data_IF_331450834249
#
_entry.id   IF_331450834249
#
_cell.length_a   1.000
_cell.length_b   1.000
_cell.length_c   1.000
_cell.angle_alpha   90.00
_cell.angle_beta   90.00
_cell.angle_gamma   90.00
#
_symmetry.space_group_name_H-M   'P 1'
#
loop_
_entity.id
_entity.type
_entity.pdbx_description
1 polymer ?
#
# COMPACT_ATOMS: atom_id res chain seq x y z
N UNK A 1 11.86 -12.12 9.71
CA UNK A 1 12.76 -11.05 9.32
C UNK A 1 12.46 -10.02 8.67
N UNK A 2 12.39 -8.95 9.21
CA UNK A 2 12.47 -7.61 8.11
C UNK A 2 13.74 -7.40 7.38
N UNK A 3 13.31 -7.14 6.41
CA UNK A 3 14.03 -6.23 5.66
C UNK A 3 14.18 -4.59 5.91
N UNK A 4 15.79 -4.47 5.41
CA UNK A 4 15.88 -2.51 5.77
C UNK A 4 15.23 -2.04 4.19
N UNK A 5 14.79 -1.24 4.57
CA UNK A 5 14.52 0.29 3.68
C UNK A 5 15.84 0.95 3.35
N UNK A 6 16.02 1.69 1.76
CA UNK A 6 17.30 1.69 1.32
C UNK A 6 17.01 2.93 0.74
N UNK A 7 17.71 3.79 0.62
CA UNK A 7 17.43 5.07 -0.29
C UNK A 7 17.45 5.84 1.07
N UNK A 8 16.87 6.89 0.43
CA UNK A 8 16.20 7.92 1.06
C UNK A 8 14.60 8.03 1.46
N UNK A 9 13.92 7.05 1.54
CA UNK A 9 12.64 7.35 1.86
C UNK A 9 12.80 7.54 3.44
N UNK A 10 11.56 7.87 3.63
CA UNK A 10 10.87 7.88 5.26
C UNK A 10 10.01 6.76 5.54
N UNK A 11 10.52 5.58 6.30
CA UNK A 11 9.88 4.37 7.30
C UNK A 11 9.74 4.55 8.71
N UNK A 12 8.43 4.87 8.54
CA UNK A 12 7.64 5.05 10.20
C UNK A 12 6.76 3.97 10.63
N UNK A 13 6.78 3.73 11.85
CA UNK A 13 5.33 2.80 12.54
C UNK A 13 4.87 2.00 11.62
N UNK A 14 6.02 0.72 10.97
CA UNK A 14 5.46 0.15 9.42
C UNK A 14 6.25 -1.30 10.41
N UNK A 15 5.45 -2.28 10.05
CA UNK A 15 6.16 -3.67 9.65
C UNK A 15 6.27 -4.22 8.19
N UNK A 16 7.60 -4.65 8.29
CA UNK A 16 8.13 -4.94 7.00
C UNK A 16 8.41 -6.38 6.99
N UNK A 17 7.87 -7.14 6.55
CA UNK A 17 8.60 -8.83 6.58
C UNK A 17 9.77 -9.11 5.61
N UNK A 18 9.52 -10.47 5.18
CA UNK A 18 11.04 -10.84 4.85
C UNK A 18 10.79 -10.11 3.51
N UNK A 19 12.24 -9.63 2.95
CA UNK A 19 12.53 -9.62 1.45
C UNK A 19 11.68 -8.36 0.90
N UNK A 20 10.94 -7.26 1.53
CA UNK A 20 10.73 -6.41 1.57
C UNK A 20 11.45 -5.19 0.76
N UNK A 21 11.17 -4.37 -0.39
CA UNK A 21 12.15 -3.55 -0.55
C UNK A 21 11.25 -2.36 -0.93
N UNK A 22 11.86 -1.11 -0.01
CA UNK A 22 11.57 0.09 -0.91
C UNK A 22 12.35 0.86 -0.64
N UNK A 23 13.25 0.97 -1.37
CA UNK A 23 14.34 1.57 -2.25
C UNK A 23 14.69 3.17 -2.37
N UNK A 24 13.42 3.65 -2.71
CA UNK A 24 14.15 4.58 -2.95
C UNK A 24 13.21 5.98 -3.19
N UNK A 25 13.50 6.82 -2.25
CA UNK A 25 12.74 8.07 -1.48
C UNK A 25 10.90 7.19 -1.58
N UNK A 26 10.55 6.27 -0.73
CA UNK A 26 9.21 5.70 0.16
C UNK A 26 9.28 6.31 1.24
N UNK A 27 7.76 7.07 1.16
CA UNK A 27 7.18 6.83 2.68
C UNK A 27 6.51 5.75 2.84
N UNK A 28 7.14 5.18 3.95
CA UNK A 28 5.91 3.78 4.44
C UNK A 28 5.69 4.30 5.97
N UNK A 29 4.34 5.04 6.81
CA UNK A 29 3.98 5.12 7.43
C UNK A 29 2.59 4.20 7.96
N UNK A 30 2.47 3.91 9.34
CA UNK A 30 1.57 2.63 10.02
C UNK A 30 1.10 2.29 9.16
N UNK A 31 2.18 1.19 8.54
CA UNK A 31 1.37 0.08 7.00
C UNK A 31 2.52 -1.29 7.82
N UNK A 32 1.61 -1.92 6.61
CA UNK A 32 2.16 -3.57 6.76
C UNK A 32 2.76 -3.85 5.36
N UNK A 33 3.57 -4.37 5.02
CA UNK A 33 3.93 -4.82 3.73
C UNK A 33 4.48 -6.48 3.46
N UNK A 34 3.69 -7.06 3.23
CA UNK A 34 3.88 -8.41 3.15
C UNK A 34 5.39 -9.26 2.53
N UNK A 35 5.22 -10.32 2.43
CA UNK A 35 6.75 -10.85 2.06
C UNK A 35 7.14 -10.50 0.70
N UNK A 36 8.15 -9.95 0.57
CA UNK A 36 8.44 -9.11 -1.05
C UNK A 36 8.10 -8.47 -1.93
N UNK A 37 7.24 -7.95 -1.11
CA UNK A 37 6.06 -6.77 -1.09
C UNK A 37 7.58 -5.32 -1.88
N UNK A 38 6.95 -5.10 -2.60
CA UNK A 38 8.12 -3.82 -3.39
C UNK A 38 7.30 -2.93 -3.45
N UNK A 39 8.13 -1.30 -3.80
CA UNK A 39 7.70 -0.10 -3.71
C UNK A 39 8.41 0.75 -4.66
N UNK A 40 7.90 1.12 -5.82
CA UNK A 40 8.64 1.03 -6.55
C UNK A 40 9.36 2.74 -6.51
N UNK A 41 9.72 3.71 -6.88
CA UNK A 41 10.40 4.88 -6.34
C UNK A 41 9.45 5.85 -6.45
N UNK A 42 9.62 6.50 -4.85
CA UNK A 42 8.73 7.55 -5.42
C UNK A 42 7.30 7.53 -4.09
N UNK A 43 7.03 6.31 -4.25
CA UNK A 43 5.49 5.86 -4.27
C UNK A 43 5.23 5.95 -2.90
N UNK A 44 4.44 5.82 -1.67
CA UNK A 44 4.25 6.66 -0.62
C UNK A 44 2.87 5.76 -0.20
N UNK A 45 2.44 5.26 1.32
CA UNK A 45 1.76 4.76 1.95
C UNK A 45 1.10 6.42 2.79
N UNK A 46 0.25 6.72 1.87
CA UNK A 46 -0.43 7.95 3.08
C UNK A 46 -0.82 7.55 3.99
N UNK A 47 -0.94 8.26 5.26
CA UNK A 47 -1.39 7.52 6.49
C UNK A 47 -2.32 8.51 7.55
N UNK A 48 -2.49 9.71 7.03
CA UNK A 48 -3.36 10.37 7.64
C UNK A 48 -4.36 11.11 6.71
N UNK A 49 -5.64 10.93 6.89
CA UNK A 49 -6.91 11.37 5.75
C UNK A 49 -6.84 13.38 5.80
N UNK A 50 -6.84 13.26 4.67
CA UNK A 50 -6.91 15.06 4.11
C UNK A 50 -7.76 15.76 5.58
N UNK A 51 -9.30 15.00 5.93
CA UNK A 51 -10.29 15.43 6.23
C UNK A 51 -9.82 15.98 8.15
N UNK A 52 -8.60 14.65 8.12
CA UNK A 52 -8.14 14.25 9.76
C UNK A 52 -8.89 13.39 10.48
N UNK A 53 -10.24 13.02 9.55
CA UNK A 53 -11.07 11.67 10.41
C UNK A 53 -10.48 10.85 10.74
N UNK A 54 -10.64 8.88 11.68
CA UNK A 54 -10.57 8.12 11.80
C UNK A 54 -10.45 7.25 10.23
N UNK A 55 -9.27 6.55 10.33
CA UNK A 55 -9.54 5.60 8.64
C UNK A 55 -10.43 4.81 9.05
N UNK A 56 -11.22 4.12 7.63
CA UNK A 56 -11.84 3.11 7.79
C UNK A 56 -11.11 2.42 6.37
N UNK A 57 -11.17 0.83 6.75
CA UNK A 57 -11.17 -0.05 5.33
C UNK A 57 -11.99 -0.06 5.01
N UNK A 58 -12.23 0.04 3.25
CA UNK A 58 -13.54 -0.08 2.96
C UNK A 58 -13.28 -0.92 1.52
N UNK A 59 -14.45 -2.41 1.50
CA UNK A 59 -13.93 -2.94 0.87
C UNK A 59 -15.57 -2.96 -0.18
N UNK A 60 -15.93 -3.66 -1.44
CA UNK A 60 -16.99 -3.69 -1.69
C UNK A 60 -18.79 -3.94 -0.48
N UNK A 61 -18.12 -5.36 0.38
CA UNK A 61 -19.31 -5.74 1.32
C UNK A 61 -18.81 -5.05 2.34
N UNK A 62 -18.06 -4.64 2.83
CA UNK A 62 -18.03 -3.72 4.36
C UNK A 62 -16.63 -2.79 4.79
N UNK A 63 -17.46 -2.19 6.02
CA UNK A 63 -16.90 -1.25 6.01
C UNK A 63 -15.34 -1.68 7.35
N UNK A 64 -14.33 -1.57 7.98
CA UNK A 64 -14.37 -1.96 8.88
C UNK A 64 -13.37 -0.85 9.52
N UNK A 65 -13.68 -0.44 10.86
CA UNK A 65 -13.12 1.24 11.39
C UNK A 65 -11.97 1.01 12.07
N UNK A 66 -10.97 1.56 11.96
CA UNK A 66 -9.94 0.92 12.63
C UNK A 66 -9.91 1.74 13.70
N UNK A 67 -10.55 3.14 14.34
CA UNK A 67 -10.24 3.76 15.83
C UNK A 67 -9.22 4.40 15.55
N UNK A 68 -8.35 4.42 14.38
CA UNK A 68 -7.03 4.97 14.04
C UNK A 68 -6.72 6.35 13.42
N UNK A 69 -6.23 7.38 13.98
CA UNK A 69 -5.99 8.35 12.71
C UNK A 69 -4.85 8.07 11.96
N UNK A 70 -4.32 7.78 12.29
CA UNK A 70 -2.81 7.73 11.41
C UNK A 70 -3.08 5.99 11.05
N UNK A 71 -3.32 5.33 9.53
CA UNK A 71 -3.10 4.03 9.17
C UNK A 71 -2.70 4.30 7.91
N UNK A 72 -1.49 3.43 7.60
CA UNK A 72 -1.27 3.23 6.21
C UNK A 72 -2.03 2.32 5.29
N UNK A 73 -1.11 1.69 4.99
CA UNK A 73 -1.95 0.31 3.71
C UNK A 73 -0.98 -1.06 4.29
N UNK A 74 -1.97 -2.13 3.65
CA UNK A 74 -1.36 -3.32 3.75
C UNK A 74 -1.43 -3.62 2.71
N UNK A 75 0.10 -4.60 2.36
CA UNK A 75 0.24 -4.70 1.06
C UNK A 75 0.64 -6.62 1.62
N UNK A 76 -0.18 -6.93 0.87
CA UNK A 76 -0.03 -8.84 0.90
C UNK A 76 1.36 -8.94 -0.48
N UNK A 77 1.34 -10.62 0.41
CA UNK A 77 2.78 -10.81 -0.38
C UNK A 77 2.70 -11.09 -1.90
N UNK A 78 4.19 -10.14 -2.02
CA UNK A 78 4.42 -10.13 -3.70
C UNK A 78 3.79 -9.01 -4.34
N UNK A 79 3.20 -8.25 -3.59
CA UNK A 79 2.63 -7.19 -4.30
C UNK A 79 3.53 -5.94 -4.83
N UNK A 80 3.64 -5.38 -6.11
CA UNK A 80 4.50 -4.63 -6.81
C UNK A 80 3.43 -3.11 -6.59
N UNK A 81 4.35 -2.47 -6.24
CA UNK A 81 3.49 -0.93 -6.35
C UNK A 81 4.52 -0.38 -7.26
N UNK A 82 3.46 0.43 -7.91
CA UNK A 82 4.66 1.37 -9.30
C UNK A 82 5.03 2.52 -8.75
N UNK A 83 5.74 2.71 -9.13
CA UNK A 83 6.27 4.17 -9.00
C UNK A 83 5.65 5.30 -8.82
N UNK A 84 5.93 6.72 -7.93
CA UNK A 84 5.10 7.51 -7.73
C UNK A 84 3.87 7.21 -7.30
N UNK A 85 3.05 6.16 -7.25
CA UNK A 85 1.76 5.86 -6.57
C UNK A 85 1.38 6.23 -5.10
N UNK A 86 0.65 6.84 -4.94
CA UNK A 86 0.00 7.25 -3.77
C UNK A 86 -1.06 6.24 -3.29
N UNK A 87 -0.69 5.31 -1.71
CA UNK A 87 -2.34 4.77 -1.20
C UNK A 87 -2.67 5.07 -0.38
N UNK A 88 -3.50 4.90 -0.87
CA UNK A 88 -3.98 6.09 0.57
C UNK A 88 -4.80 5.71 1.67
N UNK A 89 -5.18 6.08 2.93
CA UNK A 89 -5.11 5.25 4.14
C UNK A 89 -6.43 4.38 4.03
N UNK A 90 -6.23 3.28 4.31
CA UNK A 90 -6.87 2.40 4.36
C UNK A 90 -6.98 1.33 3.03
N UNK A 91 -5.72 1.76 2.42
CA UNK A 91 -5.58 0.79 1.09
C UNK A 91 -5.28 -1.09 1.55
N UNK A 92 -6.05 -1.76 1.09
CA UNK A 92 -5.33 -2.61 1.31
C UNK A 92 -5.16 -3.78 0.19
N UNK A 93 -4.00 -4.04 0.15
CA UNK A 93 -4.05 -4.57 -1.68
C UNK A 93 -3.58 -6.44 -1.17
N UNK A 94 -4.51 -6.78 -2.14
CA UNK A 94 -4.30 -8.41 -2.13
C UNK A 94 -2.89 -9.35 -2.52
N UNK A 95 -2.93 -10.52 -2.37
CA UNK A 95 -0.93 -10.70 -2.92
C UNK A 95 -1.14 -11.18 -4.77
N UNK A 96 -0.27 -11.19 -4.60
CA UNK A 96 0.80 -11.37 -6.15
C UNK A 96 -0.45 -10.11 -6.88
N UNK A 97 -0.42 -8.88 -6.98
CA UNK A 97 -0.92 -7.99 -7.19
C UNK A 97 -0.44 -6.58 -7.55
N UNK A 98 -0.57 -5.82 -8.70
CA UNK A 98 0.20 -4.90 -9.38
C UNK A 98 -0.07 -3.65 -9.65
N UNK A 99 0.18 -2.47 -8.89
CA UNK A 99 -0.26 -1.45 -9.49
C UNK A 99 1.01 -0.87 -10.19
N UNK A 100 -0.23 -0.24 -10.83
CA UNK A 100 0.47 0.47 -11.97
C UNK A 100 1.15 1.98 -11.96
N UNK A 101 2.31 2.69 -12.54
CA UNK A 101 3.19 3.42 -11.97
C UNK A 101 1.90 4.80 -11.84
N UNK A 102 2.07 5.57 -11.06
CA UNK A 102 1.26 7.39 -10.86
C UNK A 102 -0.28 6.97 -10.34
N UNK A 103 -0.33 5.86 -9.92
CA UNK A 103 -1.54 5.62 -9.40
C UNK A 103 -1.95 6.06 -8.21
N UNK A 104 -3.29 6.14 -8.13
CA UNK A 104 -3.94 6.92 -6.42
C UNK A 104 -4.94 5.84 -6.49
N UNK A 105 -4.40 4.97 -5.07
CA UNK A 105 -4.84 3.96 -4.72
C UNK A 105 -6.12 4.17 -3.74
N UNK A 106 -7.44 3.39 -3.64
CA UNK A 106 -8.40 3.47 -2.79
C UNK A 106 -9.02 2.07 -2.34
N UNK A 107 -9.27 1.68 -1.31
CA UNK A 107 -9.72 0.33 -1.08
C UNK A 107 -9.45 -0.59 -0.71
N UNK A 108 -10.24 -1.88 -0.95
CA UNK A 108 -9.13 -3.61 -1.44
C UNK A 108 -8.93 -3.57 -2.79
N UNK A 109 -8.14 -3.85 -3.19
CA UNK A 109 -7.55 -4.68 -4.74
C UNK A 109 -7.29 -5.85 -4.03
N UNK A 110 -8.66 -6.74 -4.74
CA UNK A 110 -8.19 -8.25 -4.74
C UNK A 110 -7.05 -8.88 -5.13
N UNK A 111 -6.50 -9.87 -3.76
CA UNK A 111 -5.33 -10.68 -5.05
C UNK A 111 -5.33 -10.94 -6.62
N UNK A 112 -4.20 -10.93 -6.90
CA UNK A 112 -4.07 -11.40 -8.21
C UNK A 112 -4.23 -10.47 -9.19
N UNK A 113 -4.56 -9.01 -8.88
CA UNK A 113 -5.31 -8.09 -9.71
C UNK A 113 -4.07 -7.23 -10.48
N UNK A 114 -4.62 -6.74 -11.79
CA UNK A 114 -3.88 -5.36 -11.79
C UNK A 114 -4.87 -3.98 -11.75
N UNK A 115 -4.19 -3.04 -10.65
CA UNK A 115 -4.96 -1.89 -10.97
C UNK A 115 -4.01 -0.72 -11.55
N UNK A 116 -4.94 -0.39 -13.12
CA UNK A 116 -4.31 0.65 -13.62
C UNK A 116 -5.12 2.15 -13.60
N UNK A 117 -6.36 1.88 -12.73
CA UNK A 117 -6.92 3.21 -12.35
C UNK A 117 -7.84 2.64 -11.68
N UNK A 118 -8.78 3.82 -11.19
CA UNK A 118 -10.19 3.26 -10.47
C UNK A 118 -11.24 2.84 -11.22
N UNK A 119 -10.79 2.87 -12.51
CA UNK A 119 -12.42 2.19 -12.77
C UNK A 119 -11.65 0.75 -13.85
N UNK A 120 -10.24 0.61 -13.63
CA UNK A 120 -9.76 -0.52 -14.75
C UNK A 120 -8.86 -1.27 -13.48
N UNK A 121 -9.80 -2.38 -12.89
CA UNK A 121 -8.80 -2.97 -11.81
C UNK A 121 -9.20 -4.50 -12.40
N UNK A 122 -8.40 -4.80 -13.08
CA UNK A 122 -8.38 -6.17 -14.29
C UNK A 122 -7.72 -7.54 -13.00
N UNK A 123 -8.16 -8.75 -13.35
CA UNK A 123 -7.70 -9.96 -12.47
C UNK A 123 -6.69 -10.33 -14.13
N UNK A 124 -5.66 -10.86 -13.12
CA UNK A 124 -4.18 -11.40 -13.63
C UNK A 124 -4.72 -12.63 -14.44
N UNK A 125 -4.03 -13.24 -15.20
CA UNK A 125 -4.08 -14.12 -16.27
C UNK A 125 -3.12 -15.35 -15.54
#
# INVERSE_FOLDING_TARGET
RCSVARGLGDVYKRQLFNKVQVPHYNYVGDSVLGYKAHMGAGSITSNVKSDKKLVVVKSADEQIETGLKKFGAMLGDEVEVGCNSVLNPGTVVGRNSNIYPLSCVRGVIPSGHIFKNAKEIIKKI
#
